data_IF_376730205016
#
_entry.id   IF_376730205016
#
_cell.length_a   1.000
_cell.length_b   1.000
_cell.length_c   1.000
_cell.angle_alpha   90.00
_cell.angle_beta   90.00
_cell.angle_gamma   90.00
#
_symmetry.space_group_name_H-M   'P 1'
#
loop_
_entity.id
_entity.type
_entity.pdbx_description
1 polymer ?
#
# COMPACT_ATOMS: atom_id res chain seq x y z
N UNK A 1 -25.04 -1.17 -44.88
CA UNK A 1 -25.88 -2.02 -43.49
C UNK A 1 -24.52 -1.32 -42.75
N UNK A 2 -24.71 -0.36 -41.46
CA UNK A 2 -24.33 0.38 -40.77
C UNK A 2 -24.35 -0.62 -39.23
N UNK A 3 -23.45 -1.13 -39.09
CA UNK A 3 -23.25 -1.79 -37.84
C UNK A 3 -23.02 -1.39 -36.44
N UNK A 4 -24.35 -0.69 -35.63
CA UNK A 4 -24.08 0.21 -34.71
C UNK A 4 -23.54 -1.30 -33.55
N UNK A 5 -22.59 -0.71 -32.78
CA UNK A 5 -21.74 -0.86 -32.04
C UNK A 5 -22.66 -0.29 -30.86
N UNK A 6 -23.69 -1.61 -29.91
CA UNK A 6 -24.06 -0.43 -28.25
C UNK A 6 -22.94 -0.65 -27.76
N UNK A 7 -22.07 0.28 -27.00
CA UNK A 7 -21.57 0.57 -26.14
C UNK A 7 -22.52 0.06 -24.85
N UNK A 8 -22.76 -0.87 -24.15
CA UNK A 8 -23.53 -1.48 -22.92
C UNK A 8 -22.31 -0.28 -21.63
N UNK A 9 -23.12 0.73 -21.67
CA UNK A 9 -22.21 1.30 -20.15
C UNK A 9 -22.32 0.62 -19.58
N UNK A 10 -22.02 -0.54 -18.26
CA UNK A 10 -22.26 -1.10 -17.30
C UNK A 10 -21.68 0.30 -16.42
N UNK A 11 -22.96 1.02 -15.63
CA UNK A 11 -22.65 1.60 -14.79
C UNK A 11 -22.18 0.65 -13.77
N UNK A 12 -20.71 0.41 -13.27
CA UNK A 12 -20.22 -0.30 -12.57
C UNK A 12 -19.75 0.63 -11.49
N UNK A 13 -21.21 0.25 -10.50
CA UNK A 13 -20.81 0.76 -8.79
C UNK A 13 -19.97 -0.33 -8.08
N UNK A 14 -18.77 0.54 -8.49
CA UNK A 14 -17.17 0.21 -7.85
C UNK A 14 -17.54 0.22 -6.10
N UNK A 15 -18.23 -0.87 -6.36
CA UNK A 15 -17.82 -1.68 -4.40
C UNK A 15 -16.75 -2.15 -4.59
N UNK A 16 -15.75 -1.69 -3.36
CA UNK A 16 -14.51 -2.45 -3.01
C UNK A 16 -15.10 -3.54 -1.86
N UNK A 17 -13.90 -4.78 -2.41
CA UNK A 17 -14.37 -6.03 -1.45
C UNK A 17 -14.07 -5.56 -0.26
N UNK A 18 -12.74 -5.22 0.03
CA UNK A 18 -12.13 -4.75 1.16
C UNK A 18 -11.67 -3.32 1.27
N UNK A 19 -11.44 -2.95 2.70
CA UNK A 19 -10.36 -1.56 2.79
C UNK A 19 -9.85 -1.01 3.85
N UNK A 20 -8.84 -0.67 3.64
CA UNK A 20 -7.74 -0.37 5.32
C UNK A 20 -8.33 1.71 4.94
N UNK A 21 -8.32 1.50 6.28
CA UNK A 21 -8.05 3.16 7.11
C UNK A 21 -6.61 3.07 7.27
N UNK A 22 -6.04 3.85 6.76
CA UNK A 22 -4.54 4.23 6.87
C UNK A 22 -4.46 5.46 8.35
N UNK A 23 -3.76 5.26 8.77
CA UNK A 23 -3.27 6.24 10.05
C UNK A 23 -1.64 6.27 10.52
N UNK A 24 -1.49 7.47 10.70
CA UNK A 24 -0.06 7.89 10.92
C UNK A 24 0.75 7.18 12.38
N UNK A 25 1.61 7.03 12.46
CA UNK A 25 2.63 6.20 13.92
C UNK A 25 2.94 7.65 14.42
N UNK A 26 4.27 7.35 14.91
CA UNK A 26 4.65 8.41 15.90
C UNK A 26 5.22 9.40 15.76
N UNK A 27 5.66 8.36 14.30
CA UNK A 27 7.05 9.19 13.27
C UNK A 27 6.54 10.10 12.13
N UNK A 28 5.40 9.86 11.80
CA UNK A 28 4.56 10.65 11.18
C UNK A 28 2.90 10.88 11.34
N UNK A 29 2.46 11.46 12.94
CA UNK A 29 1.51 11.02 13.29
C UNK A 29 0.39 12.10 12.10
N UNK A 30 0.49 12.67 11.31
CA UNK A 30 -0.55 13.17 10.64
C UNK A 30 -1.04 12.72 9.22
N UNK A 31 -0.16 11.34 9.40
CA UNK A 31 -0.61 10.68 7.98
C UNK A 31 -1.98 10.46 7.98
N UNK A 32 -3.13 10.29 7.02
CA UNK A 32 -4.10 9.75 6.77
C UNK A 32 -5.07 8.75 5.56
N UNK A 33 -5.31 8.06 5.77
CA UNK A 33 -5.96 7.92 4.28
C UNK A 33 -6.67 6.49 4.54
N UNK A 34 -7.18 5.88 2.94
CA UNK A 34 -8.00 5.18 2.76
C UNK A 34 -6.96 3.93 1.80
N UNK A 35 -6.96 3.09 2.02
CA UNK A 35 -6.50 1.82 0.61
C UNK A 35 -8.13 0.94 0.19
N UNK A 36 -8.38 0.96 -0.60
CA UNK A 36 -9.62 0.07 -1.11
C UNK A 36 -9.20 -1.26 -2.48
N UNK A 37 -9.53 -2.38 -2.09
CA UNK A 37 -9.52 -3.17 -3.01
C UNK A 37 -10.85 -3.90 -3.64
N UNK A 38 -10.47 -4.29 -4.56
CA UNK A 38 -11.96 -4.22 -5.80
C UNK A 38 -11.55 -5.34 -6.70
N UNK A 39 -11.90 -6.42 -6.27
CA UNK A 39 -12.36 -7.65 -7.40
C UNK A 39 -12.89 -7.13 -8.31
N UNK A 40 -11.72 -7.32 -9.86
CA UNK A 40 -11.93 -7.15 -11.22
C UNK A 40 -11.69 -8.87 -11.48
N UNK A 41 -12.15 -8.94 -13.04
CA UNK A 41 -12.07 -9.86 -14.03
C UNK A 41 -10.40 -9.98 -14.48
N UNK A 42 -9.69 -11.33 -13.71
CA UNK A 42 -8.31 -11.39 -13.52
C UNK A 42 -7.43 -10.89 -12.30
N UNK A 43 -7.62 -10.45 -11.52
CA UNK A 43 -7.18 -9.67 -10.40
C UNK A 43 -7.95 -8.49 -9.40
N UNK A 44 -6.89 -7.82 -8.93
CA UNK A 44 -7.86 -6.67 -8.21
C UNK A 44 -6.98 -5.14 -8.14
N UNK A 45 -8.23 -4.49 -8.37
CA UNK A 45 -7.71 -3.22 -8.85
C UNK A 45 -7.31 -2.78 -7.04
N UNK A 46 -6.74 -1.84 -7.08
CA UNK A 46 -5.75 -0.99 -5.62
C UNK A 46 -6.05 0.26 -5.65
N UNK A 47 -6.92 0.86 -4.73
CA UNK A 47 -6.75 2.30 -5.02
C UNK A 47 -5.91 2.89 -3.56
N UNK A 48 -5.31 3.62 -3.52
CA UNK A 48 -4.76 4.34 -2.41
C UNK A 48 -5.08 5.87 -2.26
N UNK A 49 -5.54 6.32 -1.58
CA UNK A 49 -5.85 7.68 -1.28
C UNK A 49 -5.15 7.96 0.20
N UNK A 50 -4.04 9.29 -0.06
CA UNK A 50 -3.25 8.85 1.43
C UNK A 50 -2.47 10.54 1.20
N UNK A 51 -3.37 11.29 2.66
CA UNK A 51 -3.00 12.90 3.06
C UNK A 51 -1.93 12.94 4.11
N UNK A 52 -1.35 14.16 3.73
CA UNK A 52 -0.17 14.05 4.64
C UNK A 52 1.11 13.56 4.85
N UNK A 53 1.41 12.88 3.60
CA UNK A 53 2.78 12.05 3.57
C UNK A 53 3.81 13.39 3.71
N UNK A 54 5.12 13.14 4.40
CA UNK A 54 6.28 13.71 4.29
C UNK A 54 6.16 14.14 3.25
N UNK A 55 6.56 15.50 2.69
CA UNK A 55 7.22 16.10 1.69
C UNK A 55 9.13 15.27 1.28
N UNK A 56 9.21 15.30 0.02
CA UNK A 56 10.02 14.60 -0.82
C UNK A 56 11.60 15.42 -0.57
N UNK A 57 12.50 14.90 0.17
CA UNK A 57 13.67 15.44 0.50
C UNK A 57 14.45 14.71 -0.23
N UNK A 58 15.64 15.05 -1.56
CA UNK A 58 16.32 14.18 -1.98
C UNK A 58 17.84 13.75 -1.01
N UNK A 59 18.61 12.56 -0.96
CA UNK A 59 19.56 11.97 0.23
C UNK A 59 20.98 13.22 -0.28
N UNK A 60 21.56 13.55 0.79
CA UNK A 60 22.37 14.35 1.22
C UNK A 60 23.66 13.83 1.92
N UNK A 61 24.80 13.63 1.46
CA UNK A 61 25.88 13.26 2.14
C UNK A 61 25.39 11.88 2.54
N UNK A 62 25.10 11.25 3.53
CA UNK A 62 24.83 10.01 3.92
C UNK A 62 23.20 10.07 4.93
N UNK A 63 22.68 10.81 4.91
CA UNK A 63 21.31 11.02 5.04
C UNK A 63 20.55 10.37 3.93
N UNK A 64 19.57 9.40 3.96
CA UNK A 64 18.59 8.67 2.72
C UNK A 64 17.96 9.69 3.00
N UNK A 65 17.12 9.69 1.24
CA UNK A 65 16.03 10.17 0.91
C UNK A 65 14.62 10.07 1.77
N UNK A 66 14.22 11.00 1.79
CA UNK A 66 12.61 11.08 2.06
C UNK A 66 11.74 10.95 1.35
N UNK A 67 10.96 9.86 0.95
CA UNK A 67 9.92 9.79 -0.17
C UNK A 67 10.87 9.42 -1.29
N UNK A 68 9.68 9.15 -2.73
CA UNK A 68 8.93 8.40 -2.43
C UNK A 68 8.36 7.08 -1.58
N UNK A 69 7.64 6.78 -1.02
CA UNK A 69 7.64 5.78 -0.04
C UNK A 69 6.77 4.65 -0.17
N UNK A 70 7.72 3.55 0.33
CA UNK A 70 7.69 2.10 0.09
C UNK A 70 6.41 2.17 0.66
N UNK A 71 5.58 1.07 0.42
CA UNK A 71 4.07 0.62 0.35
C UNK A 71 3.81 -0.71 -0.03
N UNK A 72 3.08 -1.42 1.02
CA UNK A 72 3.18 -2.67 1.16
C UNK A 72 2.57 -3.45 2.04
N UNK A 73 1.56 -4.54 1.72
CA UNK A 73 0.92 -5.53 2.51
C UNK A 73 1.78 -6.40 3.75
N UNK A 74 1.47 -6.11 4.67
CA UNK A 74 2.34 -6.84 5.56
C UNK A 74 1.76 -8.23 6.49
N UNK A 75 2.27 -9.45 6.76
CA UNK A 75 1.69 -10.41 7.25
C UNK A 75 0.55 -10.48 7.81
N UNK A 76 1.06 -9.83 8.96
CA UNK A 76 -0.15 -9.66 10.50
C UNK A 76 -0.94 -8.25 10.62
N UNK A 77 -2.13 -8.57 10.60
CA UNK A 77 -3.40 -7.67 10.79
C UNK A 77 -3.12 -7.12 12.08
N UNK A 78 -2.24 -6.13 12.11
CA UNK A 78 -1.91 -5.28 13.79
C UNK A 78 -1.39 -3.89 12.95
N UNK A 79 -1.69 -2.84 13.61
CA UNK A 79 -1.37 -1.45 13.79
C UNK A 79 -0.46 -1.25 15.44
N UNK A 80 -0.19 -2.19 15.99
CA UNK A 80 0.62 -2.10 17.40
C UNK A 80 1.82 -1.02 17.28
N UNK A 81 2.24 0.16 17.92
CA UNK A 81 3.13 0.57 18.17
C UNK A 81 4.18 0.09 18.56
N UNK A 82 4.16 -0.33 19.26
CA UNK A 82 5.40 -0.97 19.88
C UNK A 82 6.30 -0.41 20.69
N UNK A 83 7.42 -0.09 20.03
CA UNK A 83 8.73 1.07 20.31
C UNK A 83 7.95 2.11 19.14
N UNK A 84 7.78 3.36 19.59
CA UNK A 84 7.88 4.79 18.84
C UNK A 84 8.67 4.97 18.34
N UNK A 85 10.07 4.31 18.51
CA UNK A 85 11.33 5.15 17.47
C UNK A 85 11.14 3.85 16.46
N UNK A 86 10.73 2.61 16.58
CA UNK A 86 10.59 1.46 15.04
C UNK A 86 8.98 0.98 15.41
N UNK A 87 7.85 1.45 14.77
CA UNK A 87 6.70 1.10 15.15
C UNK A 87 5.89 -0.04 13.90
N UNK A 88 5.14 -0.10 14.67
CA UNK A 88 4.60 -1.38 13.90
C UNK A 88 5.07 -2.60 13.20
N UNK A 89 6.34 -3.11 14.06
CA UNK A 89 7.02 -4.17 14.17
C UNK A 89 5.98 -5.65 14.08
N UNK A 90 5.06 -5.58 14.93
CA UNK A 90 4.05 -6.65 15.25
C UNK A 90 3.47 -7.01 14.01
N UNK A 91 3.41 -6.21 13.02
CA UNK A 91 2.68 -6.08 11.89
C UNK A 91 3.27 -7.43 10.91
N UNK A 92 4.76 -7.79 11.21
CA UNK A 92 5.68 -8.87 10.27
C UNK A 92 6.36 -8.09 9.15
N UNK A 93 6.67 -9.40 8.03
CA UNK A 93 7.09 -8.79 6.84
C UNK A 93 5.99 -8.47 5.77
N UNK A 94 7.43 -8.42 4.72
CA UNK A 94 5.64 -8.39 3.62
C UNK A 94 5.16 -9.53 3.53
N UNK A 95 3.90 -9.49 2.82
CA UNK A 95 3.40 -10.70 2.88
C UNK A 95 3.62 -11.59 1.82
N UNK A 96 3.84 -12.68 1.44
CA UNK A 96 4.71 -13.35 0.43
C UNK A 96 4.36 -15.20 0.59
N UNK A 97 3.06 -15.35 -0.08
CA UNK A 97 2.24 -16.54 0.40
C UNK A 97 3.19 -17.69 -0.57
N UNK A 98 4.03 -16.61 -1.65
CA UNK A 98 4.24 -17.45 -2.68
C UNK A 98 6.27 -17.75 -2.35
N UNK A 99 6.71 -17.66 -1.22
CA UNK A 99 8.20 -17.29 -1.17
C UNK A 99 8.76 -17.03 -2.19
N UNK A 100 8.46 -16.04 -2.94
CA UNK A 100 9.27 -15.30 -3.77
C UNK A 100 10.21 -14.38 -3.48
N UNK A 101 11.20 -13.55 -3.83
CA UNK A 101 12.49 -12.86 -3.40
C UNK A 101 11.55 -11.77 -3.28
N UNK A 102 12.16 -10.18 -2.23
CA UNK A 102 11.74 -9.21 -2.30
C UNK A 102 11.73 -8.27 -3.93
N UNK A 103 10.84 -7.81 -4.40
CA UNK A 103 10.18 -7.21 -5.35
C UNK A 103 9.13 -8.23 -6.49
N UNK A 104 9.06 -9.35 -5.63
CA UNK A 104 7.91 -9.85 -6.35
C UNK A 104 6.96 -10.48 -5.22
N UNK A 105 7.21 -10.17 -4.16
CA UNK A 105 6.17 -10.43 -3.00
C UNK A 105 4.91 -10.54 -3.51
N UNK A 106 4.00 -10.85 -2.88
CA UNK A 106 2.19 -10.67 -2.97
C UNK A 106 1.99 -9.08 -2.71
N UNK A 107 2.68 -8.90 -1.78
CA UNK A 107 2.47 -7.57 -0.50
C UNK A 107 3.12 -6.68 -1.60
N UNK A 108 3.98 -6.88 -2.55
CA UNK A 108 5.10 -5.54 -2.94
C UNK A 108 4.14 -4.69 -3.75
N UNK A 109 4.10 -3.61 -3.63
CA UNK A 109 3.62 -2.47 -4.25
C UNK A 109 4.32 -1.46 -4.87
N UNK A 110 3.82 -0.47 -5.77
CA UNK A 110 4.12 0.03 -6.35
C UNK A 110 4.59 1.79 -5.23
N UNK A 111 5.82 2.18 -5.15
CA UNK A 111 5.58 3.72 -4.27
C UNK A 111 4.40 4.40 -4.64
N UNK A 112 4.40 5.34 -3.39
CA UNK A 112 3.85 6.31 -2.99
C UNK A 112 4.30 7.34 -3.27
N UNK A 113 4.34 8.43 -4.27
CA UNK A 113 4.91 9.48 -4.45
C UNK A 113 3.77 10.44 -3.53
N UNK A 114 4.59 11.40 -2.52
CA UNK A 114 3.99 12.20 -2.15
C UNK A 114 4.01 13.68 -2.90
N UNK A 115 2.83 14.46 -3.66
CA UNK A 115 2.46 15.46 -4.47
C UNK A 115 2.00 16.47 -3.15
N UNK A 116 2.91 17.18 -2.58
CA UNK A 116 2.66 18.07 -1.88
C UNK A 116 1.58 17.58 -0.77
N UNK A 117 2.19 16.30 0.22
CA UNK A 117 1.75 15.58 0.99
C UNK A 117 0.68 14.62 0.97
N UNK A 118 0.28 14.56 -0.93
CA UNK A 118 -0.85 14.00 -0.56
C UNK A 118 -0.35 12.96 -2.53
N UNK A 119 -1.15 11.34 -1.70
CA UNK A 119 -0.79 10.84 -3.04
C UNK A 119 -2.14 9.70 -3.62
N UNK A 120 -2.48 10.10 -4.86
CA UNK A 120 -3.62 9.19 -5.24
C UNK A 120 -3.29 8.22 -6.26
N UNK A 121 -3.14 7.26 -5.69
CA UNK A 121 -2.77 6.37 -6.88
C UNK A 121 -3.73 4.98 -7.20
N UNK A 122 -3.79 4.24 -8.24
CA UNK A 122 -4.55 3.24 -8.90
C UNK A 122 -3.79 2.43 -10.05
N UNK A 123 -3.49 0.71 -8.86
CA UNK A 123 -3.14 0.13 -10.38
C UNK A 123 -3.60 -1.43 -9.83
N UNK A 124 -3.47 -2.12 -11.06
CA UNK A 124 -4.03 -3.78 -11.22
C UNK A 124 -2.89 -4.89 -10.83
N UNK A 125 -3.35 -5.79 -9.79
CA UNK A 125 -2.61 -6.82 -9.79
C UNK A 125 -3.30 -7.82 -9.98
N UNK A 126 -2.64 -8.90 -10.07
CA UNK A 126 -3.33 -10.05 -10.25
C UNK A 126 -2.47 -11.32 -9.30
N UNK A 127 -1.63 -11.19 -8.47
CA UNK A 127 -1.21 -11.60 -7.46
C UNK A 127 -1.97 -12.10 -6.30
N UNK A 128 -3.08 -11.82 -5.97
CA UNK A 128 -4.31 -12.09 -4.69
C UNK A 128 -5.60 -11.48 -5.26
N UNK A 129 -6.40 -12.22 -4.35
CA UNK A 129 -8.22 -11.79 -4.50
C UNK A 129 -7.72 -10.57 -2.92
N UNK A 130 -8.90 -10.29 -3.52
CA UNK A 130 -9.65 -9.41 -2.23
C UNK A 130 -9.60 -10.42 -0.85
N UNK A 131 -10.27 -10.57 -0.56
CA UNK A 131 -10.60 -11.91 0.50
C UNK A 131 -9.48 -12.15 1.29
N UNK A 132 -7.92 -12.81 0.21
CA UNK A 132 -6.57 -13.16 0.48
C UNK A 132 -6.22 -12.52 1.35
N UNK A 133 -6.24 -10.71 1.67
CA UNK A 133 -6.02 -9.86 2.02
C UNK A 133 -6.44 -9.34 3.07
N UNK A 134 -7.63 -9.62 3.64
CA UNK A 134 -8.59 -9.60 4.78
C UNK A 134 -7.69 -10.17 6.24
N UNK A 135 -7.69 -9.20 7.00
CA UNK A 135 -7.13 -9.39 8.46
C UNK A 135 -5.14 -9.38 8.45
N UNK A 136 -4.90 -8.94 7.32
CA UNK A 136 -3.23 -8.42 7.00
C UNK A 136 -3.40 -6.85 7.54
N UNK A 137 -2.00 -6.24 7.23
CA UNK A 137 -2.10 -4.58 7.45
C UNK A 137 -1.49 -4.27 6.26
N UNK A 138 -1.59 -3.14 5.90
CA UNK A 138 -1.15 -2.26 4.93
C UNK A 138 0.08 -1.33 5.96
N UNK A 139 1.24 -1.01 5.39
CA UNK A 139 2.16 0.03 6.00
C UNK A 139 2.69 0.28 5.01
N UNK A 140 2.67 1.84 5.07
CA UNK A 140 3.87 3.33 4.24
C UNK A 140 4.60 3.07 5.05
N UNK A 141 5.88 3.02 4.15
CA UNK A 141 7.47 3.09 4.98
C UNK A 141 7.93 4.74 4.50
N UNK A 142 9.15 5.02 5.28
CA UNK A 142 9.67 6.42 5.02
C UNK A 142 10.70 6.52 3.89
N UNK A 143 11.24 5.52 3.56
CA UNK A 143 12.12 5.33 2.28
C UNK A 143 11.77 4.87 0.66
N UNK A 144 11.64 4.87 -0.24
CA UNK A 144 11.23 4.61 -1.54
C UNK A 144 11.75 2.97 -1.43
N UNK A 145 10.68 2.14 -1.83
CA UNK A 145 11.16 0.61 -2.11
C UNK A 145 12.28 0.50 -3.14
N UNK A 146 13.38 -0.13 -3.00
CA UNK A 146 14.20 -0.27 -4.24
C UNK A 146 13.90 -1.76 -5.29
N UNK A 147 12.85 -1.75 -4.39
CA UNK A 147 12.41 -3.74 -5.61
C UNK A 147 13.81 -4.93 -5.80
N UNK A 148 14.85 -4.92 -4.91
CA UNK A 148 16.23 -5.28 -5.34
C UNK A 148 16.63 -5.89 -3.85
N UNK A 149 16.77 -5.03 -3.00
CA UNK A 149 17.56 -5.27 -2.06
C UNK A 149 16.48 -6.24 -0.73
N UNK A 150 17.16 -7.30 -0.79
CA UNK A 150 16.45 -8.40 0.57
C UNK A 150 16.88 -8.08 1.97
N UNK A 151 15.59 -8.40 2.77
CA UNK A 151 14.30 -9.11 2.70
C UNK A 151 12.83 -7.93 2.25
N UNK A 152 13.52 -6.19 1.70
CA UNK A 152 12.47 -5.38 1.95
C UNK A 152 12.80 -4.06 1.37
N UNK A 153 14.03 -4.25 0.36
CA UNK A 153 14.08 -3.08 -0.41
C UNK A 153 14.50 -1.98 -0.04
N UNK A 154 15.03 -1.67 1.54
CA UNK A 154 15.64 -0.89 1.74
C UNK A 154 14.42 0.64 2.09
N UNK A 155 12.97 0.44 2.41
CA UNK A 155 12.38 1.09 2.44
C UNK A 155 12.00 1.75 3.73
N UNK A 156 13.03 1.23 4.72
CA UNK A 156 13.13 2.48 6.29
C UNK A 156 12.19 2.00 6.88
N UNK A 157 11.88 2.81 8.44
CA UNK A 157 10.90 2.75 8.89
C UNK A 157 9.80 2.76 8.26
N UNK A 158 8.45 2.35 9.46
CA UNK A 158 7.39 1.78 9.20
C UNK A 158 6.56 3.49 9.45
N UNK A 159 6.10 4.35 9.13
CA UNK A 159 5.05 5.57 9.14
C UNK A 159 3.68 5.89 9.68
N UNK A 160 3.02 4.45 9.15
CA UNK A 160 1.76 4.75 9.24
C UNK A 160 1.29 2.96 8.51
N UNK A 161 -0.13 2.93 9.33
CA UNK A 161 -0.31 1.33 9.14
C UNK A 161 -1.87 1.14 8.74
N UNK A 162 -2.93 0.28 8.50
CA UNK A 162 -4.05 -0.11 8.54
C UNK A 162 -4.50 -1.62 8.33
N UNK A 163 -5.57 -1.49 9.44
CA UNK A 163 -6.04 -2.97 9.37
C UNK A 163 -6.76 -3.21 7.94
N UNK A 164 -6.69 -4.39 7.07
CA UNK A 164 -7.59 -4.58 5.98
C UNK A 164 -8.64 -5.45 6.11
N UNK A 165 -9.78 -4.91 5.86
CA UNK A 165 -11.17 -5.08 6.88
C UNK A 165 -12.14 -5.56 5.41
N UNK A 166 -13.03 -6.23 5.41
CA UNK A 166 -14.38 -6.08 4.72
C UNK A 166 -15.26 -5.13 4.42
N UNK A 167 -15.50 -4.97 3.21
CA UNK A 167 -16.17 -3.29 3.14
C UNK A 167 -17.77 -4.21 2.36
N UNK A 168 -18.66 -3.76 3.33
CA UNK A 168 -20.12 -3.86 2.80
C UNK A 168 -20.71 -2.91 2.42
#
# INVERSE_FOLDING_TARGET
MILKVVFKIFNLYCYSNAIAYINGGPLAPKICGVVTFQDVIGGVIVNANIANLPKYKPAVGKQDPIGPHGFHIHENGTCMVGNPEDPFQAAGGHWNPNNQPHGNHAGDFPVLFSNNGYSNMCFFTNKFTSQEVIGRSIIIHENPDDYRTQPAGNSGKRLACGIIQPQY
#
